data_IF_350773570993
#
_entry.id   IF_350773570993
#
_cell.length_a   1.000
_cell.length_b   1.000
_cell.length_c   1.000
_cell.angle_alpha   90.00
_cell.angle_beta   90.00
_cell.angle_gamma   90.00
#
_symmetry.space_group_name_H-M   'P 1'
#
loop_
_entity.id
_entity.type
_entity.pdbx_description
1 polymer ?
#
# COMPACT_ATOMS: atom_id res chain seq x y z
N UNK A 1 37.22 32.41 -27.55
CA UNK A 1 37.67 31.44 -26.71
C UNK A 1 36.56 31.29 -25.40
N UNK A 2 36.21 32.81 -24.94
CA UNK A 2 35.61 32.72 -23.49
C UNK A 2 33.84 32.22 -23.80
N UNK A 3 34.16 32.63 -25.21
CA UNK A 3 32.51 32.65 -26.52
C UNK A 3 31.70 30.90 -26.21
N UNK A 4 33.20 30.25 -26.60
CA UNK A 4 32.78 28.82 -26.96
C UNK A 4 33.03 28.30 -25.68
N UNK A 5 33.76 28.74 -24.94
CA UNK A 5 33.89 28.11 -23.23
C UNK A 5 32.26 28.36 -22.81
N UNK A 6 31.78 28.85 -22.99
CA UNK A 6 30.49 29.83 -22.24
C UNK A 6 29.05 28.50 -22.64
N UNK A 7 29.35 28.77 -24.33
CA UNK A 7 28.63 27.73 -24.95
C UNK A 7 28.51 26.21 -24.66
N UNK A 8 29.46 26.01 -24.29
CA UNK A 8 30.07 24.35 -23.73
C UNK A 8 29.18 24.23 -22.29
N UNK A 9 29.63 25.47 -21.23
CA UNK A 9 28.99 25.36 -19.92
C UNK A 9 27.03 25.22 -20.23
N UNK A 10 26.92 25.56 -21.29
CA UNK A 10 25.50 25.86 -21.25
C UNK A 10 24.79 24.63 -21.89
N UNK A 11 25.50 23.97 -23.40
CA UNK A 11 25.11 23.05 -23.43
C UNK A 11 25.43 21.57 -22.16
N UNK A 12 26.19 21.55 -21.45
CA UNK A 12 26.38 20.56 -20.57
C UNK A 12 25.45 20.80 -19.68
N UNK A 13 24.92 22.53 -19.23
CA UNK A 13 23.79 22.37 -18.39
C UNK A 13 22.07 21.66 -19.13
N UNK A 14 22.36 22.01 -20.12
CA UNK A 14 21.18 21.51 -20.93
C UNK A 14 21.14 19.93 -21.02
N UNK A 15 22.28 19.57 -21.09
CA UNK A 15 22.27 17.73 -21.23
C UNK A 15 21.82 17.22 -19.90
N UNK A 16 22.41 17.80 -19.03
CA UNK A 16 22.54 17.77 -17.47
C UNK A 16 21.05 17.65 -17.06
N UNK A 17 19.89 18.49 -17.60
CA UNK A 17 18.72 19.13 -16.97
C UNK A 17 17.69 18.01 -17.96
N UNK A 18 18.15 18.06 -18.86
CA UNK A 18 17.03 16.81 -19.72
C UNK A 18 17.53 15.39 -19.06
N UNK A 19 18.37 14.99 -18.82
CA UNK A 19 19.18 13.82 -18.17
C UNK A 19 18.02 13.51 -16.87
N UNK A 20 18.39 14.26 -15.47
CA UNK A 20 17.78 14.43 -14.68
C UNK A 20 16.30 14.80 -14.63
N UNK A 21 15.38 15.30 -16.06
CA UNK A 21 13.87 15.22 -15.72
C UNK A 21 13.31 13.92 -16.41
N UNK A 22 14.32 13.65 -16.89
CA UNK A 22 13.75 12.57 -17.59
C UNK A 22 14.42 11.01 -16.97
N UNK A 23 15.28 11.14 -15.86
CA UNK A 23 15.15 10.30 -14.78
C UNK A 23 14.31 10.26 -13.86
N UNK A 24 13.47 11.40 -13.51
CA UNK A 24 11.95 11.61 -12.32
C UNK A 24 11.22 11.35 -12.77
N UNK A 25 11.15 11.47 -14.19
CA UNK A 25 9.34 10.86 -14.77
C UNK A 25 9.88 9.04 -14.80
N UNK A 26 11.03 9.05 -15.09
CA UNK A 26 11.04 7.36 -14.93
C UNK A 26 10.62 6.80 -13.59
N UNK A 27 11.42 7.38 -12.85
CA UNK A 27 10.84 7.15 -11.26
C UNK A 27 9.73 6.98 -10.73
N UNK A 28 9.03 8.37 -10.77
CA UNK A 28 7.45 8.94 -10.87
C UNK A 28 6.92 8.07 -11.50
N UNK A 29 6.80 7.30 -12.93
CA UNK A 29 5.78 6.34 -13.25
C UNK A 29 5.98 5.05 -12.75
N UNK A 30 7.46 4.77 -12.22
CA UNK A 30 7.57 3.07 -11.62
C UNK A 30 6.74 3.64 -9.96
N UNK A 31 7.05 4.62 -9.18
CA UNK A 31 6.02 4.59 -7.80
C UNK A 31 5.11 4.21 -8.30
N UNK A 32 4.14 5.37 -9.03
CA UNK A 32 2.90 4.90 -9.47
C UNK A 32 2.00 3.68 -9.91
N UNK A 33 3.13 2.61 -11.13
CA UNK A 33 2.95 1.44 -11.13
C UNK A 33 3.29 0.45 -10.22
N UNK A 34 3.96 0.72 -8.79
CA UNK A 34 4.11 -0.24 -7.89
C UNK A 34 2.83 0.03 -7.04
N UNK A 35 2.75 1.42 -6.67
CA UNK A 35 1.02 1.30 -5.92
C UNK A 35 0.01 0.75 -6.93
N UNK A 36 -0.18 1.10 -8.18
CA UNK A 36 -1.18 0.35 -8.86
C UNK A 36 -1.39 -1.31 -9.07
N UNK A 37 -0.29 -1.77 -8.62
CA UNK A 37 0.04 -3.31 -8.59
C UNK A 37 -0.68 -3.47 -7.22
N UNK A 38 -0.05 -2.86 -6.26
CA UNK A 38 -0.43 -3.14 -4.73
C UNK A 38 -2.19 -2.86 -4.90
N UNK A 39 -2.85 -1.75 -5.49
CA UNK A 39 -3.74 -1.25 -4.98
C UNK A 39 -4.91 -2.87 -5.71
N UNK A 40 -4.28 -3.00 -7.37
CA UNK A 40 -5.42 -4.40 -7.73
C UNK A 40 -5.05 -5.36 -6.65
N UNK A 41 -4.05 -5.99 -5.67
CA UNK A 41 -4.12 -7.00 -5.19
C UNK A 41 -5.14 -6.43 -3.36
N UNK A 42 -4.91 -5.35 -3.19
CA UNK A 42 -6.40 -4.71 -2.38
C UNK A 42 -7.34 -5.20 -2.88
N UNK A 43 -7.78 -4.86 -3.92
CA UNK A 43 -8.96 -4.93 -4.49
C UNK A 43 -9.67 -6.54 -4.60
N UNK A 44 -8.88 -7.22 -5.09
CA UNK A 44 -8.57 -8.70 -5.01
C UNK A 44 -9.12 -9.21 -3.59
N UNK A 45 -8.79 -8.81 -2.39
CA UNK A 45 -8.88 -8.83 -1.05
C UNK A 45 -10.50 -8.28 -0.60
N UNK A 46 -10.91 -7.35 -1.14
CA UNK A 46 -12.03 -7.13 -0.79
C UNK A 46 -13.28 -7.49 -1.33
N UNK A 47 -12.57 -8.17 -3.04
CA UNK A 47 -13.91 -8.53 -3.68
C UNK A 47 -13.93 -10.46 -2.92
N UNK A 48 -13.16 -10.44 -2.38
CA UNK A 48 -14.02 -12.17 -1.50
C UNK A 48 -14.41 -11.60 -0.44
N UNK A 49 -14.61 -10.59 0.38
CA UNK A 49 -15.30 -10.63 1.59
C UNK A 49 -16.54 -10.33 1.67
N UNK A 50 -17.68 -9.90 0.64
CA UNK A 50 -19.02 -10.50 0.19
C UNK A 50 -18.90 -12.15 1.16
N UNK A 51 -18.37 -13.09 0.42
CA UNK A 51 -18.20 -14.27 0.75
C UNK A 51 -18.24 -14.79 1.66
N UNK A 52 -16.92 -14.22 1.85
CA UNK A 52 -16.44 -14.73 3.30
C UNK A 52 -17.89 -14.17 4.72
N UNK A 53 -18.42 -13.05 4.21
CA UNK A 53 -19.38 -12.79 5.14
C UNK A 53 -20.53 -13.37 5.27
N UNK A 54 -21.33 -13.69 4.17
CA UNK A 54 -21.94 -14.85 3.91
C UNK A 54 -21.84 -16.16 4.19
N UNK A 55 -20.40 -16.69 3.93
CA UNK A 55 -19.99 -17.76 4.74
C UNK A 55 -20.06 -18.00 6.04
N UNK A 56 -19.83 -16.91 7.29
CA UNK A 56 -19.98 -16.76 8.34
C UNK A 56 -20.95 -16.15 8.95
N UNK A 57 -22.17 -15.45 8.56
CA UNK A 57 -23.59 -15.30 8.80
C UNK A 57 -24.22 -17.08 8.57
N UNK A 58 -23.87 -17.84 8.24
CA UNK A 58 -24.40 -18.95 7.92
C UNK A 58 -24.20 -19.62 9.24
N UNK A 59 -23.20 -19.28 10.30
CA UNK A 59 -22.81 -20.05 11.70
C UNK A 59 -22.99 -19.19 12.98
N UNK A 60 -22.56 -17.70 12.42
CA UNK A 60 -22.17 -16.78 13.86
C UNK A 60 -23.56 -16.03 13.51
N UNK A 61 -24.33 -16.10 13.38
CA UNK A 61 -25.33 -15.26 13.87
C UNK A 61 -25.99 -14.47 14.45
N UNK A 62 -25.26 -14.51 15.49
CA UNK A 62 -25.20 -12.82 16.30
C UNK A 62 -24.32 -12.49 16.41
N UNK A 63 -23.44 -12.38 15.93
CA UNK A 63 -22.62 -11.19 14.80
C UNK A 63 -22.62 -10.75 13.89
N UNK A 64 -23.77 -10.05 13.95
CA UNK A 64 -24.29 -8.91 12.55
C UNK A 64 -23.47 -7.84 13.12
N UNK A 65 -23.14 -7.27 14.22
CA UNK A 65 -22.00 -6.15 14.57
C UNK A 65 -20.92 -5.91 13.45
N UNK A 66 -20.44 -7.47 14.20
CA UNK A 66 -18.90 -7.30 13.37
C UNK A 66 -18.46 -7.84 11.92
N UNK A 67 -19.73 -8.17 11.49
CA UNK A 67 -20.06 -8.18 9.73
C UNK A 67 -20.62 -7.11 9.04
N UNK A 68 -21.24 -6.50 9.78
CA UNK A 68 -21.48 -5.32 9.51
C UNK A 68 -20.25 -4.34 9.33
N UNK A 69 -19.74 -4.20 10.37
CA UNK A 69 -18.00 -3.79 11.13
C UNK A 69 -17.08 -4.03 9.56
N UNK A 70 -17.55 -5.16 9.26
CA UNK A 70 -16.63 -5.89 7.77
C UNK A 70 -16.80 -5.07 6.75
N UNK A 71 -18.51 -4.95 6.37
CA UNK A 71 -19.04 -4.58 5.70
C UNK A 71 -18.39 -2.98 5.06
N UNK A 72 -18.83 -2.62 6.19
CA UNK A 72 -18.13 -0.80 6.36
C UNK A 72 -16.63 -0.46 6.12
N UNK A 73 -16.18 -1.25 6.42
CA UNK A 73 -14.23 -1.35 6.64
C UNK A 73 -14.19 -1.68 4.96
N UNK A 74 -14.93 -2.30 3.95
CA UNK A 74 -14.73 -2.81 2.77
C UNK A 74 -15.50 -1.65 1.78
N UNK A 75 -16.51 -1.12 2.41
CA UNK A 75 -16.42 0.07 1.47
C UNK A 75 -15.99 0.83 1.63
N UNK A 76 -15.64 1.48 3.05
CA UNK A 76 -14.43 2.78 3.10
C UNK A 76 -13.52 2.56 1.86
N UNK A 77 -12.70 1.40 2.23
CA UNK A 77 -11.68 1.00 1.50
C UNK A 77 -11.42 0.98 -0.30
N UNK A 78 -12.95 0.30 -1.10
CA UNK A 78 -13.26 0.38 -2.11
C UNK A 78 -13.23 1.77 -2.78
N UNK A 79 -14.15 3.12 -2.00
CA UNK A 79 -14.53 3.78 -2.27
C UNK A 79 -12.90 4.99 -2.17
N UNK A 80 -12.21 4.79 -0.77
CA UNK A 80 -10.46 5.53 -1.07
C UNK A 80 -10.20 6.28 -2.65
N UNK A 81 -9.71 7.47 -2.53
CA UNK A 81 -9.90 7.80 -4.03
C UNK A 81 -8.30 8.13 -4.06
N UNK A 82 -7.83 8.65 -3.02
CA UNK A 82 -6.37 8.98 -3.28
C UNK A 82 -5.47 7.86 -2.82
N UNK A 83 -3.86 7.83 -3.22
CA UNK A 83 -3.18 6.67 -2.27
C UNK A 83 -3.33 6.83 -0.85
N UNK A 84 -3.23 8.03 -0.62
CA UNK A 84 -3.19 8.33 1.44
C UNK A 84 -4.05 7.79 1.72
N UNK A 85 -5.67 7.57 0.94
CA UNK A 85 -6.92 7.56 1.72
C UNK A 85 -7.07 6.09 1.61
N UNK A 86 -6.54 5.40 0.18
CA UNK A 86 -6.19 3.81 0.11
C UNK A 86 -5.12 3.17 1.25
N UNK A 87 -4.18 3.57 1.79
CA UNK A 87 -3.43 3.19 2.41
C UNK A 87 -3.98 3.35 4.13
N UNK A 88 -4.82 4.11 4.89
CA UNK A 88 -5.50 4.06 5.97
C UNK A 88 -6.46 3.43 5.68
N UNK A 89 -7.44 3.42 4.95
CA UNK A 89 -8.34 2.57 4.80
C UNK A 89 -7.97 0.98 4.44
N UNK A 90 -7.08 0.77 3.81
CA UNK A 90 -6.25 -0.70 3.89
C UNK A 90 -5.94 -1.35 5.06
N UNK A 91 -5.77 -0.37 6.06
CA UNK A 91 -4.89 -0.41 7.58
C UNK A 91 -6.02 -0.76 8.32
N UNK A 92 -6.84 -0.10 8.55
CA UNK A 92 -8.29 -0.37 8.99
C UNK A 92 -8.83 -1.67 9.00
N UNK A 93 -9.16 -1.97 7.63
CA UNK A 93 -10.06 -3.07 6.96
C UNK A 93 -9.19 -4.09 7.41
N UNK A 94 -7.36 -4.23 7.39
CA UNK A 94 -6.82 -5.44 7.51
C UNK A 94 -6.71 -5.91 9.26
N UNK A 95 -6.95 -4.62 10.19
CA UNK A 95 -7.67 -4.71 11.94
C UNK A 95 -9.01 -5.27 11.88
N UNK A 96 -9.98 -5.20 10.34
CA UNK A 96 -11.36 -5.05 11.00
C UNK A 96 -10.99 -6.87 10.97
N UNK A 97 -10.71 -7.17 9.51
CA UNK A 97 -10.71 -8.68 9.16
C UNK A 97 -9.50 -9.44 10.12
N UNK A 98 -8.70 -9.00 10.50
CA UNK A 98 -7.89 -10.20 11.39
C UNK A 98 -8.98 -9.93 12.77
N UNK A 99 -9.78 -9.03 12.93
CA UNK A 99 -10.51 -9.63 14.16
C UNK A 99 -12.24 -10.69 13.73
N UNK A 100 -11.94 -10.53 12.69
CA UNK A 100 -13.26 -11.75 12.22
C UNK A 100 -12.47 -12.98 11.95
N UNK A 101 -11.21 -13.03 11.82
CA UNK A 101 -10.97 -14.55 11.91
C UNK A 101 -10.35 -15.10 13.10
N UNK A 102 -10.03 -13.76 13.87
CA UNK A 102 -10.30 -14.24 16.17
C UNK A 102 -11.56 -14.96 16.49
N UNK A 103 -12.36 -14.15 15.47
CA UNK A 103 -13.87 -14.56 16.07
C UNK A 103 -14.43 -16.22 15.65
N UNK A 104 -13.54 -16.80 14.82
CA UNK A 104 -13.78 -18.01 14.01
C UNK A 104 -13.36 -19.34 15.15
N UNK A 105 -12.39 -18.92 16.30
CA UNK A 105 -12.11 -19.47 17.30
C UNK A 105 -12.87 -19.49 18.22
N UNK A 106 -14.38 -18.97 18.53
CA UNK A 106 -15.08 -19.29 19.09
C UNK A 106 -16.47 -19.77 18.15
N UNK A 107 -16.15 -20.31 17.04
CA UNK A 107 -17.06 -21.41 16.06
C UNK A 107 -16.81 -22.50 15.41
N UNK A 108 -16.49 -23.50 16.59
CA UNK A 108 -15.59 -24.47 16.08
C UNK A 108 -16.47 -25.14 14.63
N UNK A 109 -17.53 -25.09 13.86
CA UNK A 109 -18.42 -25.62 12.74
C UNK A 109 -17.52 -24.60 11.41
N UNK A 110 -17.79 -23.29 11.58
CA UNK A 110 -17.17 -22.45 10.71
C UNK A 110 -15.69 -22.89 10.87
N UNK A 111 -14.98 -22.93 11.80
CA UNK A 111 -13.60 -23.08 11.72
C UNK A 111 -13.30 -25.04 11.10
N UNK A 112 -14.11 -25.92 10.78
CA UNK A 112 -14.38 -26.83 10.20
C UNK A 112 -14.82 -26.57 8.41
N UNK A 113 -15.30 -26.04 8.57
CA UNK A 113 -15.87 -25.38 7.22
C UNK A 113 -15.16 -25.29 6.16
N UNK A 114 -14.91 -26.22 5.12
CA UNK A 114 -14.34 -26.05 3.73
C UNK A 114 -14.21 -24.89 3.01
N UNK A 115 -15.10 -24.15 2.82
CA UNK A 115 -15.53 -22.92 2.53
C UNK A 115 -15.09 -21.52 3.00
N UNK A 116 -14.88 -22.07 4.55
CA UNK A 116 -14.39 -20.43 5.08
C UNK A 116 -12.53 -20.58 4.69
N UNK A 117 -12.41 -22.15 5.01
CA UNK A 117 -10.82 -22.53 5.33
C UNK A 117 -9.84 -22.03 3.97
N UNK A 118 -10.96 -22.33 2.41
CA UNK A 118 -10.77 -21.86 1.10
C UNK A 118 -10.61 -20.29 1.04
N UNK A 119 -11.46 -19.51 2.20
CA UNK A 119 -11.34 -18.32 1.72
C UNK A 119 -10.24 -17.18 2.49
N UNK A 120 -9.79 -18.05 3.80
CA UNK A 120 -9.23 -17.67 4.90
C UNK A 120 -7.84 -18.37 3.76
N UNK A 121 -7.61 -19.14 3.13
CA UNK A 121 -6.14 -18.95 2.82
C UNK A 121 -5.77 -18.29 1.42
N UNK A 122 -6.90 -18.15 0.72
CA UNK A 122 -7.04 -16.79 -0.37
C UNK A 122 -6.72 -15.86 -0.45
N UNK A 123 -6.96 -15.65 1.16
CA UNK A 123 -7.39 -14.08 1.73
C UNK A 123 -5.43 -13.46 2.39
N UNK A 124 -5.37 -14.81 2.88
CA UNK A 124 -3.97 -14.82 3.40
C UNK A 124 -2.47 -14.76 2.57
N UNK A 125 -3.09 -15.83 0.80
CA UNK A 125 -2.27 -15.32 -0.41
C UNK A 125 -1.94 -14.25 -0.66
N UNK A 126 -3.28 -13.73 -0.81
CA UNK A 126 -3.22 -12.16 -0.84
C UNK A 126 -2.51 -11.26 0.02
N UNK A 127 -2.52 -11.74 1.12
CA UNK A 127 -2.30 -10.48 2.41
C UNK A 127 -0.70 -10.49 1.69
N UNK A 128 0.02 -11.65 1.57
CA UNK A 128 1.53 -11.69 1.33
C UNK A 128 2.11 -11.08 0.08
N UNK A 129 1.05 -11.07 -0.82
CA UNK A 129 1.18 -10.66 -2.31
C UNK A 129 1.16 -8.96 -2.17
N UNK A 130 0.17 -8.30 -0.94
CA UNK A 130 0.38 -6.97 -0.89
C UNK A 130 1.22 -6.77 0.38
N UNK A 131 1.81 -7.41 0.65
CA UNK A 131 2.65 -7.05 1.73
C UNK A 131 4.24 -7.00 0.72
N UNK A 132 4.38 -7.85 -0.26
CA UNK A 132 5.58 -7.82 -1.00
C UNK A 132 5.07 -6.68 -1.86
N UNK A 133 4.12 -6.43 -2.27
CA UNK A 133 3.83 -5.12 -3.43
C UNK A 133 4.40 -3.97 -2.63
N UNK A 134 3.82 -3.81 -1.48
CA UNK A 134 4.36 -2.72 -0.39
C UNK A 134 5.88 -2.21 -0.17
N UNK A 135 6.76 -3.32 -0.38
CA UNK A 135 7.94 -3.50 0.26
C UNK A 135 8.33 -2.85 -1.38
N UNK A 136 8.02 -3.35 -2.08
CA UNK A 136 8.44 -3.00 -3.38
C UNK A 136 8.28 -1.49 -3.66
N UNK A 137 6.67 -0.73 -3.83
CA UNK A 137 6.30 0.38 -3.60
C UNK A 137 7.24 1.20 -2.67
N UNK A 138 7.41 0.86 -1.61
CA UNK A 138 8.53 1.55 -0.41
C UNK A 138 10.06 2.00 -0.99
N UNK A 139 10.16 0.58 -1.84
CA UNK A 139 11.50 0.63 -2.37
C UNK A 139 11.80 1.66 -3.56
N UNK A 140 10.73 1.38 -4.29
CA UNK A 140 10.67 2.42 -5.72
C UNK A 140 10.31 3.89 -4.80
N UNK A 141 9.87 4.44 -4.12
CA UNK A 141 9.06 5.70 -3.58
C UNK A 141 10.47 6.39 -2.60
N UNK A 142 11.26 5.25 -2.33
CA UNK A 142 12.43 5.81 -1.21
C UNK A 142 13.11 6.23 -2.38
N UNK A 143 13.46 5.19 -3.49
CA UNK A 143 14.34 5.62 -4.34
C UNK A 143 14.10 7.07 -5.70
N UNK A 144 13.01 7.07 -5.66
CA UNK A 144 12.62 8.20 -6.41
C UNK A 144 12.49 10.02 -5.55
N UNK A 145 12.30 9.65 -4.19
CA UNK A 145 12.31 10.48 -3.16
C UNK A 145 13.79 10.84 -2.69
N UNK A 146 15.04 10.19 -2.46
CA UNK A 146 16.43 10.34 -2.72
C UNK A 146 16.89 10.94 -3.85
N UNK A 147 16.36 10.59 -5.07
CA UNK A 147 16.62 10.97 -6.25
C UNK A 147 16.36 12.67 -6.23
N UNK A 148 15.10 12.70 -6.06
CA UNK A 148 14.79 14.14 -6.02
C UNK A 148 15.34 15.62 -5.36
N UNK A 149 15.84 14.63 -3.94
CA UNK A 149 15.98 15.74 -2.66
C UNK A 149 17.58 15.96 -2.54
N UNK A 150 18.55 14.88 -3.25
CA UNK A 150 20.00 14.99 -3.63
C UNK A 150 20.57 15.95 -4.42
N UNK A 151 21.50 16.43 -4.29
CA UNK A 151 22.33 17.67 -4.72
C UNK A 151 23.01 16.86 -5.91
N UNK A 152 22.98 17.73 -7.50
CA UNK A 152 22.30 18.90 -7.96
C UNK A 152 20.95 18.36 -8.32
N UNK A 153 20.45 17.53 -7.79
CA UNK A 153 19.02 16.97 -8.53
C UNK A 153 18.19 17.45 -7.80
N UNK A 154 17.59 17.94 -6.53
CA UNK A 154 16.90 18.93 -5.80
C UNK A 154 16.91 20.47 -6.49
N UNK A 155 17.92 20.79 -6.83
CA UNK A 155 17.09 22.62 -7.90
C UNK A 155 16.42 22.13 -8.81
N UNK A 156 16.64 21.36 -9.71
CA UNK A 156 16.08 20.67 -11.12
C UNK A 156 14.33 20.39 -10.36
N UNK A 157 14.23 19.21 -9.17
CA UNK A 157 13.31 18.71 -8.62
C UNK A 157 12.11 19.98 -8.27
N UNK A 158 12.90 21.09 -7.85
CA UNK A 158 12.72 22.23 -7.12
C UNK A 158 11.92 23.21 -8.16
N UNK A 159 12.64 23.33 -9.68
CA UNK A 159 12.28 24.28 -10.82
C UNK A 159 11.13 23.40 -11.32
N UNK A 160 10.77 21.98 -11.48
CA UNK A 160 10.12 21.38 -11.90
C UNK A 160 8.73 20.58 -11.26
N UNK A 161 9.35 21.17 -10.12
CA UNK A 161 8.11 20.43 -8.88
C UNK A 161 7.90 19.31 -9.00
N UNK A 162 8.87 18.44 -8.56
CA UNK A 162 9.07 16.84 -8.67
C UNK A 162 8.77 17.56 -6.95
N UNK A 163 7.76 16.34 -6.37
CA UNK A 163 7.50 16.39 -4.70
C UNK A 163 7.65 14.99 -4.48
N UNK A 164 8.01 15.04 -3.43
CA UNK A 164 7.95 13.69 -2.30
C UNK A 164 6.51 12.93 -3.04
N UNK A 165 6.94 11.64 -2.30
CA UNK A 165 5.88 10.96 -2.68
C UNK A 165 5.67 9.93 -0.88
N UNK A 166 4.35 9.78 -0.87
CA UNK A 166 4.17 8.74 0.79
C UNK A 166 4.81 7.82 0.62
N UNK A 167 5.17 7.20 1.97
CA UNK A 167 5.40 5.47 1.83
C UNK A 167 4.20 5.34 2.49
N UNK A 168 4.02 3.59 2.40
CA UNK A 168 3.09 2.78 2.92
C UNK A 168 3.39 2.69 4.23
N UNK A 169 3.39 3.03 5.25
CA UNK A 169 3.56 2.79 6.64
C UNK A 169 2.81 1.79 7.34
N UNK A 170 3.40 1.03 7.84
CA UNK A 170 1.89 0.57 8.75
C UNK A 170 1.92 1.74 10.23
N UNK A 171 0.46 2.53 10.29
CA UNK A 171 0.68 3.30 11.46
C UNK A 171 0.11 2.52 12.33
N UNK A 172 0.13 1.26 12.65
CA UNK A 172 -0.12 0.67 13.70
C UNK A 172 1.16 0.94 15.16
N UNK A 173 0.90 2.07 15.44
CA UNK A 173 1.81 1.97 16.92
C UNK A 173 2.16 0.83 17.74
N UNK A 174 0.69 -0.07 17.99
CA UNK A 174 0.05 -1.02 19.13
C UNK A 174 1.36 -1.99 18.40
N UNK A 175 1.92 -2.14 16.99
CA UNK A 175 2.97 -3.23 16.37
C UNK A 175 4.28 -2.65 16.61
N UNK A 176 4.31 -1.68 17.79
CA UNK A 176 6.07 -0.91 18.11
C UNK A 176 6.17 -1.04 19.49
N UNK A 177 4.74 -1.76 20.50
CA UNK A 177 4.42 -2.06 21.75
C UNK A 177 5.42 -3.48 21.62
N UNK A 178 7.13 -3.39 22.07
CA UNK A 178 7.34 -4.45 22.25
C UNK A 178 6.69 -5.65 22.97
N UNK A 179 6.40 -6.39 22.51
CA UNK A 179 5.55 -7.85 23.46
C UNK A 179 6.75 -8.05 24.83
N UNK A 180 6.42 -7.62 25.81
CA UNK A 180 6.91 -7.75 26.93
C UNK A 180 6.19 -9.29 27.92
N UNK A 181 7.21 -10.19 27.58
CA UNK A 181 7.67 -11.45 27.50
C UNK A 181 7.66 -11.26 29.18
N UNK A 182 6.95 -11.56 30.07
CA UNK A 182 6.84 -11.83 31.54
C UNK A 182 7.16 -13.29 31.89
N UNK A 183 8.18 -13.41 32.50
CA UNK A 183 8.76 -14.84 33.15
C UNK A 183 7.90 -15.43 34.25
#
# INVERSE_FOLDING_TARGET
MEILVLLGVVVVLGLFLASAYNNFVLLRNRVEEAFSTMDVFMMKRYDLIPNLVETVKGYAKHESETLERVIQARNMAVNASSPEDKMKAEGEFSGVLSRLFALSEAYPDLKANQQFLDLQNQLKLIEDDIAQSRKFYNGTTRQYNTTIETFPNNIVAGFFKFTRKPLFEVEDASQRQNVKVQF
#
